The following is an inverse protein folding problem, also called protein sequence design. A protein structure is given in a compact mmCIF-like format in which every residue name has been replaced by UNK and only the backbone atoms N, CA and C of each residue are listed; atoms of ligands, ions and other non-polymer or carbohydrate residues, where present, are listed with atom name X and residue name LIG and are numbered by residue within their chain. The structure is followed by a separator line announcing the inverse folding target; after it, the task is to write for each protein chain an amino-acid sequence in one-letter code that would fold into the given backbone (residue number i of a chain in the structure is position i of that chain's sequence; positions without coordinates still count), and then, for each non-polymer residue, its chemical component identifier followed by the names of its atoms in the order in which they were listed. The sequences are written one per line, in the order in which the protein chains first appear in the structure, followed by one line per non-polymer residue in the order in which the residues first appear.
data_IF_913745381650
#
_entry.id   IF_913745381650
#
_cell.length_a   1.000
_cell.length_b   1.000
_cell.length_c   1.000
_cell.angle_alpha   90.00
_cell.angle_beta   90.00
_cell.angle_gamma   90.00
#
_symmetry.space_group_name_H-M   'P 1'
#
loop_
_entity.id
_entity.type
_entity.pdbx_description
1 polymer ?
#
# COMPACT_ATOMS: atom_id res chain seq x y z
N UNK A 1 19.57 41.07 -10.84
CA UNK A 1 18.28 39.24 -10.56
C UNK A 1 18.03 39.71 -9.38
N UNK A 2 16.48 39.68 -9.60
CA UNK A 2 15.65 39.98 -8.36
C UNK A 2 14.75 38.56 -7.45
N UNK A 3 15.37 37.90 -6.69
CA UNK A 3 14.50 37.04 -5.60
C UNK A 3 13.43 36.85 -6.19
N UNK A 4 12.88 35.46 -6.37
CA UNK A 4 11.53 35.32 -6.14
C UNK A 4 10.67 35.60 -4.26
N UNK A 5 9.91 37.03 -4.97
CA UNK A 5 9.32 37.37 -3.38
C UNK A 5 8.85 35.69 -2.45
N UNK A 6 8.28 35.91 -1.12
CA UNK A 6 8.45 34.54 -0.90
C UNK A 6 6.69 34.37 -0.70
N UNK A 7 6.18 35.40 -0.82
CA UNK A 7 4.63 35.54 -0.60
C UNK A 7 4.54 34.55 -2.01
N UNK A 8 4.77 34.50 -3.58
CA UNK A 8 5.11 33.75 -4.60
C UNK A 8 4.86 32.71 -4.67
N UNK A 9 6.38 32.15 -3.63
CA UNK A 9 6.68 30.78 -3.46
C UNK A 9 5.56 30.23 -2.43
N UNK A 10 5.25 30.37 -1.49
CA UNK A 10 4.07 30.56 -0.55
C UNK A 10 2.32 30.22 -1.09
N UNK A 11 2.16 31.44 -2.09
CA UNK A 11 0.78 31.05 -2.91
C UNK A 11 0.90 29.99 -4.11
N UNK A 12 2.45 29.59 -4.48
CA UNK A 12 2.18 28.01 -4.95
C UNK A 12 2.32 27.00 -4.38
N UNK A 13 2.73 26.94 -3.09
CA UNK A 13 2.01 26.01 -2.07
C UNK A 13 0.81 25.81 -2.02
N UNK A 14 0.24 26.91 -1.86
CA UNK A 14 -1.16 26.71 -0.93
C UNK A 14 -2.10 26.69 -2.66
N UNK A 15 -1.81 26.84 -3.55
CA UNK A 15 -2.57 26.41 -4.78
C UNK A 15 -3.38 25.15 -4.58
N UNK A 16 -4.68 25.27 -4.44
CA UNK A 16 -5.38 23.43 -4.09
C UNK A 16 -4.97 23.37 -5.11
N UNK A 17 -4.33 21.97 -5.19
CA UNK A 17 -4.05 20.81 -6.52
C UNK A 17 -6.11 20.43 -6.68
N UNK A 18 -6.62 21.03 -7.37
CA UNK A 18 -7.79 20.74 -8.75
C UNK A 18 -8.37 20.36 -7.27
N UNK A 19 -9.45 20.41 -6.54
CA UNK A 19 -10.49 19.06 -5.79
C UNK A 19 -11.45 18.74 -7.16
N UNK A 20 -10.99 18.05 -8.20
CA UNK A 20 -11.38 16.91 -8.82
C UNK A 20 -11.32 15.96 -7.92
N UNK A 21 -12.80 15.27 -7.15
CA UNK A 21 -12.94 14.13 -6.15
C UNK A 21 -11.90 13.27 -7.27
N UNK A 22 -10.43 12.45 -6.95
CA UNK A 22 -9.81 11.61 -7.51
C UNK A 22 -10.25 10.36 -6.65
N UNK A 23 -10.74 9.16 -7.28
CA UNK A 23 -10.94 7.86 -7.06
C UNK A 23 -9.87 7.53 -6.27
N UNK A 24 -9.63 7.26 -5.13
CA UNK A 24 -8.21 6.78 -4.51
C UNK A 24 -8.21 4.83 -4.45
N UNK A 25 -7.27 4.55 -4.41
CA UNK A 25 -7.69 2.73 -4.02
C UNK A 25 -6.84 2.65 -2.63
N UNK A 26 -8.04 1.77 -2.71
CA UNK A 26 -8.03 1.10 -1.60
C UNK A 26 -8.01 -0.59 -1.09
N UNK A 27 -7.04 -1.20 -1.09
CA UNK A 27 -7.33 -3.46 -0.80
C UNK A 27 -6.11 -3.76 -1.80
N UNK A 28 -7.02 -4.78 -2.41
CA UNK A 28 -6.04 -5.54 -3.40
C UNK A 28 -6.19 -5.00 -4.78
N UNK A 29 -4.68 -4.69 -4.81
CA UNK A 29 -4.30 -4.76 -6.41
C UNK A 29 -4.43 -5.88 -7.35
N UNK A 30 -5.83 -5.97 -8.20
CA UNK A 30 -5.79 -7.20 -8.98
C UNK A 30 -4.95 -6.64 -10.43
N UNK A 31 -4.56 -7.39 -11.09
CA UNK A 31 -4.17 -7.25 -12.10
C UNK A 31 -4.04 -8.40 -13.36
N UNK A 32 -3.98 -8.40 -14.23
CA UNK A 32 -3.58 -9.99 -14.98
C UNK A 32 -2.45 -10.05 -15.39
N UNK A 33 -1.78 -8.70 -15.59
CA UNK A 33 0.08 -8.95 -15.13
C UNK A 33 0.64 -9.23 -13.95
N UNK A 34 1.88 -10.11 -14.32
CA UNK A 34 2.17 -11.01 -13.08
C UNK A 34 2.83 -9.69 -12.47
N UNK A 35 3.20 -10.12 -11.01
CA UNK A 35 3.70 -8.78 -10.08
C UNK A 35 4.91 -8.37 -9.94
N UNK A 36 5.41 -8.56 -10.90
CA UNK A 36 6.50 -7.96 -11.58
C UNK A 36 6.76 -6.77 -12.34
N UNK A 37 5.63 -6.20 -12.59
CA UNK A 37 5.31 -5.55 -13.67
C UNK A 37 4.59 -3.93 -12.54
N UNK A 38 5.91 -3.20 -12.37
CA UNK A 38 5.55 -2.20 -11.88
C UNK A 38 4.86 -0.77 -12.60
N UNK A 39 4.16 -1.00 -13.43
CA UNK A 39 3.44 -0.11 -14.35
C UNK A 39 2.14 0.09 -14.00
N UNK A 40 1.43 0.04 -13.28
CA UNK A 40 0.06 0.45 -12.69
C UNK A 40 0.00 2.21 -12.23
N UNK A 41 -0.03 2.80 -13.00
CA UNK A 41 -0.77 4.09 -12.35
C UNK A 41 -2.03 4.19 -11.64
N UNK A 42 -1.75 4.38 -10.51
CA UNK A 42 -2.93 4.74 -9.81
C UNK A 42 -2.96 6.01 -8.93
N UNK A 43 -4.18 6.03 -8.13
CA UNK A 43 -3.87 7.05 -6.75
C UNK A 43 -3.79 6.44 -5.86
N UNK A 44 -3.90 6.92 -4.45
CA UNK A 44 -3.75 6.23 -3.35
C UNK A 44 -4.02 7.13 -2.64
N UNK A 45 -4.44 6.86 -1.46
CA UNK A 45 -4.81 8.15 0.02
C UNK A 45 -2.98 8.32 0.51
N UNK A 46 -3.52 9.54 0.91
CA UNK A 46 -1.72 10.25 1.35
C UNK A 46 -1.92 9.38 3.38
N UNK A 47 -0.60 8.80 3.15
CA UNK A 47 -0.61 7.99 4.73
C UNK A 47 -1.28 6.37 4.79
N UNK A 48 -2.01 6.24 3.20
CA UNK A 48 -2.13 5.53 3.03
C UNK A 48 -0.87 3.88 3.15
N UNK A 49 -0.89 2.81 3.27
CA UNK A 49 0.38 1.94 3.81
C UNK A 49 0.00 0.93 2.51
N UNK A 50 1.60 0.27 1.73
CA UNK A 50 1.35 -0.46 0.60
C UNK A 50 2.16 -1.93 0.99
N UNK A 51 1.01 -3.27 1.30
CA UNK A 51 1.53 -4.35 1.59
C UNK A 51 2.27 -4.93 0.47
N UNK A 52 3.79 -5.56 0.33
CA UNK A 52 4.00 -6.11 -1.08
C UNK A 52 3.38 -7.28 -1.18
N UNK A 53 3.55 -7.66 -2.70
CA UNK A 53 2.95 -9.15 -2.89
C UNK A 53 3.75 -10.44 -2.95
N UNK A 54 4.96 -10.19 -2.34
CA UNK A 54 5.68 -11.46 -1.49
C UNK A 54 4.81 -11.97 -0.13
N UNK A 55 4.18 -10.82 0.52
CA UNK A 55 3.64 -11.09 2.08
C UNK A 55 2.55 -11.49 1.67
N UNK A 56 1.66 -10.40 0.68
CA UNK A 56 0.50 -11.30 0.52
C UNK A 56 -0.03 -12.42 0.05
N UNK A 57 1.23 -13.34 -1.14
CA UNK A 57 1.26 -14.18 -1.00
C UNK A 57 1.19 -15.06 -0.36
N UNK A 58 2.14 -15.08 0.49
CA UNK A 58 3.15 -15.65 1.68
C UNK A 58 1.33 -16.18 2.93
N UNK A 59 0.67 -15.05 2.69
CA UNK A 59 -0.40 -15.03 3.36
C UNK A 59 -1.85 -15.79 2.83
N UNK A 60 -1.44 -16.30 1.83
CA UNK A 60 -2.28 -16.99 1.06
C UNK A 60 -1.45 -17.98 0.61
N UNK A 61 -0.66 -18.64 1.55
CA UNK A 61 0.32 -19.76 1.10
C UNK A 61 0.78 -20.05 0.13
N UNK A 62 1.56 -19.26 -0.58
CA UNK A 62 1.62 -19.28 -2.17
C UNK A 62 0.40 -18.67 -2.96
N UNK A 63 -0.66 -18.35 -2.92
CA UNK A 63 -1.70 -17.79 -3.56
C UNK A 63 -1.99 -16.14 -3.25
N UNK A 64 -2.16 -15.29 -4.20
CA UNK A 64 -2.28 -13.92 -4.08
C UNK A 64 -4.04 -13.86 -3.64
N UNK A 65 -4.53 -14.58 -4.40
CA UNK A 65 -5.82 -14.15 -4.36
C UNK A 65 -7.22 -14.97 -2.77
N UNK A 66 -6.27 -15.73 -2.30
CA UNK A 66 -6.49 -16.08 -1.01
C UNK A 66 -5.58 -15.40 0.29
N UNK A 67 -4.37 -14.83 0.22
CA UNK A 67 -4.09 -13.66 0.13
C UNK A 67 -4.56 -12.65 0.68
N UNK A 68 -5.61 -12.42 -0.64
CA UNK A 68 -6.56 -11.02 -0.60
C UNK A 68 -7.29 -11.08 0.58
N UNK A 69 -7.89 -12.20 0.77
CA UNK A 69 -8.94 -12.87 1.51
C UNK A 69 -8.67 -12.35 2.85
N UNK A 70 -7.27 -12.96 3.01
CA UNK A 70 -7.30 -13.10 4.72
C UNK A 70 -6.74 -11.31 4.87
N UNK A 71 -5.97 -10.46 3.95
CA UNK A 71 -5.29 -9.28 3.86
C UNK A 71 -6.84 -8.13 4.60
N UNK A 72 -7.84 -8.80 3.57
CA UNK A 72 -9.12 -7.94 4.04
C UNK A 72 -9.91 -8.45 5.55
N UNK A 73 -9.68 -9.82 6.03
CA UNK A 73 -10.08 -9.97 7.15
C UNK A 73 -8.99 -9.22 8.50
N UNK A 74 -8.26 -9.17 7.53
CA UNK A 74 -6.98 -8.56 9.36
C UNK A 74 -7.09 -7.23 9.37
N UNK A 75 -6.93 -6.65 7.90
CA UNK A 75 -7.02 -5.03 7.85
C UNK A 75 -8.59 -4.47 8.37
N UNK A 76 -8.66 -3.26 8.99
CA UNK A 76 -9.51 -2.03 8.98
C UNK A 76 -9.60 -1.48 7.88
N UNK A 77 -10.89 -0.88 7.84
CA UNK A 77 -10.85 0.73 6.79
C UNK A 77 -11.42 -0.38 5.70
N UNK A 78 -12.12 0.97 4.82
CA UNK A 78 -12.63 1.10 3.56
C UNK A 78 -11.93 0.03 2.52
N UNK A 79 -12.57 -0.62 2.00
CA UNK A 79 -12.18 -1.74 0.69
C UNK A 79 -12.43 -0.91 -0.66
N UNK A 80 -11.64 -0.65 -2.02
CA UNK A 80 -12.13 -0.36 -3.46
C UNK A 80 -11.86 0.53 -3.70
N UNK A 81 -12.51 2.01 -4.74
CA UNK A 81 -12.41 2.93 -5.02
C UNK A 81 -13.05 4.11 -4.09
N UNK A 82 -12.25 4.43 -3.13
CA UNK A 82 -12.90 5.48 -2.22
C UNK A 82 -12.89 7.11 -2.98
N UNK A 83 -14.02 7.54 -2.91
CA UNK A 83 -14.39 8.95 -2.78
C UNK A 83 -13.56 10.02 -1.93
N UNK A 84 -12.31 9.71 -2.18
CA UNK A 84 -11.58 10.72 -1.38
C UNK A 84 -11.33 12.25 -1.79
N UNK A 85 -12.08 13.06 -0.44
CA UNK A 85 -11.67 14.35 -0.09
C UNK A 85 -10.09 14.80 0.34
N UNK A 86 -9.49 13.62 0.73
CA UNK A 86 -8.02 13.53 1.15
C UNK A 86 -6.94 13.94 -0.03
N UNK A 87 -5.90 14.37 0.11
CA UNK A 87 -4.94 14.57 -0.69
C UNK A 87 -4.48 13.08 -0.93
N UNK A 88 -4.58 12.96 -2.16
CA UNK A 88 -3.76 11.80 -3.16
C UNK A 88 -2.67 11.37 -3.66
N UNK A 89 -1.81 10.67 -3.70
CA UNK A 89 -0.68 10.37 -3.87
C UNK A 89 -0.78 9.42 -5.21
N UNK A 90 -0.32 10.42 -5.99
CA UNK A 90 0.45 9.26 -7.16
C UNK A 90 1.19 8.38 -6.95
N UNK A 91 1.08 6.98 -7.53
CA UNK A 91 1.91 5.71 -7.31
C UNK A 91 1.93 4.85 -8.31
N UNK A 92 2.75 3.99 -8.57
CA UNK A 92 3.06 3.02 -9.47
C UNK A 92 3.39 1.90 -8.64
N UNK A 93 1.82 1.09 -9.27
CA UNK A 93 2.42 -0.36 -8.17
C UNK A 93 2.54 -1.43 -9.39
N UNK A 94 2.40 -2.70 -8.30
CA UNK A 94 2.26 -3.85 -8.98
C UNK A 94 1.12 -5.12 -8.98
N UNK A 95 0.59 -5.43 -10.00
CA UNK A 95 -0.38 -6.81 -9.36
C UNK A 95 0.16 -7.54 -8.09
N UNK A 96 -1.22 -7.52 -7.15
CA UNK A 96 -0.52 -8.65 -6.30
C UNK A 96 -0.65 -8.22 -4.98
N UNK A 97 0.11 -6.42 -4.85
CA UNK A 97 -0.23 -6.00 -3.12
C UNK A 97 -1.54 -5.21 -3.18
N UNK A 98 -1.75 -5.11 -1.77
CA UNK A 98 -2.42 -4.94 -1.25
C UNK A 98 -2.68 -3.35 -0.41
N UNK A 99 -3.44 -2.53 -0.96
CA UNK A 99 -3.03 -1.02 -0.22
C UNK A 99 -4.18 -1.02 1.09
N UNK A 100 -3.27 -0.39 2.04
CA UNK A 100 -4.63 -0.04 3.26
C UNK A 100 -4.78 1.22 3.62
N UNK A 101 -5.97 1.81 3.61
CA UNK A 101 -6.66 3.56 3.56
C UNK A 101 -5.85 3.95 4.78
N UNK A 102 -5.47 5.17 4.71
CA UNK A 102 -5.11 6.09 5.81
C UNK A 102 -6.19 5.37 7.38
N UNK A 103 -7.66 5.76 7.24
CA UNK A 103 -8.11 5.31 8.64
C UNK A 103 -7.62 3.97 9.14
N UNK A 104 -7.74 2.85 8.36
CA UNK A 104 -7.29 1.34 8.80
C UNK A 104 -5.88 1.76 9.16
N UNK A 105 -5.28 2.48 8.35
CA UNK A 105 -3.31 2.64 9.48
C UNK A 105 -3.79 2.86 10.60
N UNK A 106 -4.19 4.36 10.68
CA UNK A 106 -4.72 4.85 12.14
C UNK A 106 -5.10 3.84 13.11
N UNK A 107 -6.64 3.10 12.45
CA UNK A 107 -7.06 2.29 13.13
C UNK A 107 -6.05 0.47 14.25
N UNK A 108 -5.02 0.72 13.86
CA UNK A 108 -4.33 -0.27 14.01
C UNK A 108 -3.24 0.06 15.05
N UNK A 109 -3.41 1.29 15.03
CA UNK A 109 -2.82 1.78 16.27
C UNK A 109 -3.42 3.10 17.21
N UNK A 110 -4.89 2.98 18.01
CA UNK A 110 -5.33 3.97 18.80
C UNK A 110 -5.38 4.86 18.14
N UNK A 111 -5.63 5.72 16.55
CA UNK A 111 -5.63 6.38 15.81
C UNK A 111 -4.13 7.19 15.71
N UNK A 112 -2.98 6.95 16.11
CA UNK A 112 -1.81 7.47 15.62
C UNK A 112 -1.38 6.61 14.46
N UNK A 113 -0.92 7.38 13.52
CA UNK A 113 -0.20 7.21 12.12
C UNK A 113 0.89 6.74 12.00
N UNK A 114 1.74 7.62 13.25
CA UNK A 114 3.02 7.11 12.74
C UNK A 114 3.13 5.72 13.02
N UNK A 115 2.72 5.06 14.22
CA UNK A 115 2.19 4.13 14.97
C UNK A 115 2.15 2.92 14.10
N UNK A 116 0.53 3.28 13.61
CA UNK A 116 0.03 2.63 12.58
C UNK A 116 0.86 2.22 11.49
N UNK A 117 2.11 2.78 11.05
CA UNK A 117 3.18 2.70 10.03
C UNK A 117 4.23 1.70 10.39
N UNK A 118 4.39 2.07 11.60
CA UNK A 118 5.59 1.00 12.51
C UNK A 118 5.05 -0.11 12.92
N UNK A 119 3.75 -0.57 13.23
CA UNK A 119 3.01 -1.36 13.44
C UNK A 119 3.13 -2.22 12.29
N UNK A 120 2.63 -2.01 10.85
CA UNK A 120 2.69 -2.46 9.65
C UNK A 120 3.87 -2.56 9.16
N UNK A 121 4.97 -1.83 9.46
CA UNK A 121 6.47 -2.33 8.99
C UNK A 121 7.01 -3.78 9.94
N UNK A 122 7.14 -3.30 11.30
CA UNK A 122 7.34 -4.81 11.89
C UNK A 122 6.35 -5.94 11.14
N UNK A 123 5.22 -6.02 11.44
CA UNK A 123 4.30 -6.59 10.62
C UNK A 123 4.93 -7.18 8.99
N UNK A 124 5.24 -6.56 8.16
CA UNK A 124 6.04 -6.90 7.40
C UNK A 124 7.36 -7.26 7.29
N UNK A 125 8.29 -6.82 8.47
CA UNK A 125 9.65 -7.23 8.16
C UNK A 125 9.61 -9.19 8.96
N UNK A 126 7.95 -9.26 10.20
CA UNK A 126 8.21 -10.71 10.56
C UNK A 126 6.89 -11.49 9.74
N UNK A 127 7.04 -11.35 8.78
CA UNK A 127 5.92 -12.14 7.92
C UNK A 127 7.23 -12.46 6.94
N UNK A 128 8.10 -11.53 6.19
CA UNK A 128 8.89 -11.77 5.22
C UNK A 128 9.82 -12.67 6.07
N UNK A 129 10.94 -12.93 7.52
CA UNK A 129 11.13 -13.46 8.03
C UNK A 129 10.58 -14.64 8.07
N UNK A 130 9.19 -14.95 8.30
CA UNK A 130 8.90 -16.09 8.39
C UNK A 130 8.85 -17.40 6.85
N UNK A 131 8.69 -16.06 5.77
CA UNK A 131 8.26 -16.56 4.83
C UNK A 131 9.68 -17.46 4.10
N UNK A 132 10.75 -16.53 4.61
CA UNK A 132 12.67 -16.71 4.18
C UNK A 132 12.32 -18.14 4.84
N UNK A 133 12.36 -18.11 6.41
CA UNK A 133 12.78 -19.32 7.14
C UNK A 133 12.06 -20.56 6.71
N UNK A 134 10.65 -20.24 6.59
CA UNK A 134 10.15 -21.73 5.34
C UNK A 134 10.50 -22.31 4.80
N UNK A 135 11.10 -20.91 3.67
CA UNK A 135 11.44 -21.66 2.22
C UNK A 135 12.86 -22.09 2.00
N UNK A 136 13.83 -21.94 3.21
CA UNK A 136 15.19 -22.35 3.27
C UNK A 136 15.24 -23.73 4.36
N UNK A 137 13.99 -24.48 4.44
CA UNK A 137 13.41 -25.26 5.22
C UNK A 137 13.24 -26.53 4.22
N UNK A 138 12.52 -26.03 3.19
CA UNK A 138 12.13 -26.64 2.05
C UNK A 138 13.23 -27.59 1.28
N UNK A 139 12.60 -28.98 1.25
CA UNK A 139 13.54 -29.25 0.40
C UNK A 139 14.39 -29.14 -0.80
N UNK A 140 15.35 -29.21 -1.60
CA UNK A 140 15.85 -28.34 -2.79
C UNK A 140 15.21 -29.17 -3.84
N UNK A 141 14.97 -27.84 -5.09
CA UNK A 141 14.36 -28.42 -5.93
C UNK A 141 14.75 -29.91 -6.95
N UNK A 142 14.06 -30.81 -6.82
CA UNK A 142 14.29 -32.08 -7.62
C UNK A 142 15.20 -31.41 -8.68
N UNK A 143 16.33 -32.22 -8.85
CA UNK A 143 17.21 -32.47 -9.66
C UNK A 143 16.82 -33.23 -11.19
N UNK A 144 16.40 -33.12 -11.76
CA UNK A 144 15.71 -33.98 -13.11
C UNK A 144 17.17 -34.58 -13.83
#
# INVERSE_FOLDING_TARGET
MSIPNIDAALSIARQPVSSSVRKVHAGAIHSPVAGRTDHLPMHVASGSYVIPADIISAMGEGNTMAGFSVAKDIFPGPVGAIPSTVNSVPIVAAGGEYVIHPDGVSELADGSMDDGHKVLDEFVKQMRAKTVKTLKALPGPKKD
#
